data_IF_934091202814
#
_entry.id   IF_934091202814
#
_cell.length_a   1.000
_cell.length_b   1.000
_cell.length_c   1.000
_cell.angle_alpha   90.00
_cell.angle_beta   90.00
_cell.angle_gamma   90.00
#
_symmetry.space_group_name_H-M   'P 1'
#
loop_
_entity.id
_entity.type
_entity.pdbx_description
1 polymer ?
#
# COMPACT_ATOMS: atom_id res chain seq x y z
N UNK A 1 -8.70 -23.99 -22.29
CA UNK A 1 -7.94 -22.42 -21.54
C UNK A 1 -6.72 -22.31 -21.56
N UNK A 2 -5.99 -21.08 -21.66
CA UNK A 2 -4.04 -21.19 -21.85
C UNK A 2 -4.03 -20.73 -20.12
N UNK A 3 -3.39 -21.88 -19.39
CA UNK A 3 -3.08 -20.60 -17.66
C UNK A 3 -1.96 -20.26 -17.57
N UNK A 4 -2.07 -20.15 -16.67
CA UNK A 4 -0.94 -18.97 -16.43
C UNK A 4 0.19 -20.20 -16.06
N UNK A 5 1.18 -19.40 -16.44
CA UNK A 5 3.11 -20.65 -16.41
C UNK A 5 3.83 -19.35 -15.59
N UNK A 6 4.80 -20.19 -14.94
CA UNK A 6 5.87 -19.39 -14.04
C UNK A 6 7.38 -20.10 -14.37
N UNK A 7 8.34 -19.05 -14.48
CA UNK A 7 9.19 -19.80 -15.20
C UNK A 7 9.95 -18.90 -13.79
N UNK A 8 11.30 -20.12 -13.16
CA UNK A 8 13.01 -19.55 -12.24
C UNK A 8 13.40 -18.48 -12.66
N UNK A 9 13.83 -17.16 -12.45
CA UNK A 9 15.05 -16.69 -12.90
C UNK A 9 16.06 -16.55 -11.55
N UNK A 10 16.94 -16.47 -11.54
CA UNK A 10 18.15 -15.56 -10.53
C UNK A 10 18.15 -16.52 -9.49
N UNK A 11 18.18 -18.05 -10.12
CA UNK A 11 18.14 -19.20 -9.17
C UNK A 11 19.82 -18.94 -8.53
N UNK A 12 20.58 -18.59 -8.87
CA UNK A 12 22.20 -18.43 -8.11
C UNK A 12 22.36 -17.23 -8.25
N UNK A 13 21.78 -16.10 -8.20
CA UNK A 13 21.99 -14.48 -8.29
C UNK A 13 21.29 -13.87 -6.74
N UNK A 14 20.14 -14.72 -6.45
CA UNK A 14 19.61 -14.21 -5.20
C UNK A 14 18.53 -15.28 -4.15
N UNK A 15 19.01 -15.35 -2.94
CA UNK A 15 18.26 -16.16 -2.12
C UNK A 15 17.16 -16.01 -2.35
N UNK A 16 16.25 -17.65 -2.32
CA UNK A 16 15.10 -17.80 -2.63
C UNK A 16 14.88 -18.44 -3.88
N UNK A 17 13.37 -18.25 -4.15
CA UNK A 17 12.96 -18.47 -5.85
C UNK A 17 12.31 -17.21 -5.77
N UNK A 18 12.70 -17.06 -7.14
CA UNK A 18 12.06 -15.73 -7.64
C UNK A 18 11.59 -16.04 -8.98
N UNK A 19 10.36 -16.20 -9.15
CA UNK A 19 9.28 -16.59 -10.02
C UNK A 19 9.16 -15.18 -11.11
N UNK A 20 8.90 -15.56 -12.19
CA UNK A 20 7.74 -14.56 -13.68
C UNK A 20 7.08 -15.40 -14.25
N UNK A 21 6.09 -14.74 -14.44
CA UNK A 21 4.89 -15.14 -15.95
C UNK A 21 5.54 -15.15 -17.19
N UNK A 22 5.57 -16.31 -17.65
CA UNK A 22 6.08 -17.17 -18.74
C UNK A 22 5.33 -16.51 -19.74
N UNK A 23 4.01 -17.33 -19.47
CA UNK A 23 2.07 -17.17 -20.13
C UNK A 23 1.72 -16.69 -19.15
N UNK A 24 0.38 -15.89 -19.76
CA UNK A 24 -0.46 -15.75 -19.17
C UNK A 24 -1.92 -16.28 -19.57
N UNK A 25 -2.62 -16.01 -18.68
CA UNK A 25 -4.33 -16.57 -19.17
C UNK A 25 -4.58 -15.39 -19.23
N UNK A 26 -5.99 -15.43 -20.02
CA UNK A 26 -7.07 -14.56 -20.57
C UNK A 26 -7.05 -13.59 -19.19
N UNK A 27 -6.97 -11.78 -19.44
CA UNK A 27 -7.37 -10.89 -18.31
C UNK A 27 -6.36 -10.60 -17.11
N UNK A 28 -4.75 -11.93 -17.08
CA UNK A 28 -3.76 -11.26 -16.23
C UNK A 28 -2.86 -10.45 -16.59
N UNK A 29 -2.70 -10.07 -15.38
CA UNK A 29 -1.07 -9.15 -15.99
C UNK A 29 0.03 -10.34 -15.65
N UNK A 30 1.24 -9.56 -16.65
CA UNK A 30 2.44 -9.90 -16.49
C UNK A 30 2.56 -9.65 -14.70
N UNK A 31 3.62 -11.12 -14.21
CA UNK A 31 3.57 -10.92 -12.55
C UNK A 31 4.87 -11.73 -12.30
N UNK A 32 5.42 -10.85 -11.04
CA UNK A 32 6.51 -11.02 -10.11
C UNK A 32 5.99 -11.99 -9.35
N UNK A 33 7.17 -13.32 -8.98
CA UNK A 33 6.37 -14.03 -7.51
C UNK A 33 7.51 -14.08 -6.83
N UNK A 34 7.75 -13.85 -5.59
CA UNK A 34 9.25 -14.49 -4.37
C UNK A 34 8.66 -15.30 -3.35
N UNK A 35 9.41 -16.20 -3.29
CA UNK A 35 9.10 -17.63 -2.20
C UNK A 35 10.48 -17.36 -1.31
N UNK A 36 10.19 -16.86 -0.34
CA UNK A 36 11.47 -16.63 0.95
C UNK A 36 12.41 -17.70 0.72
N UNK A 37 13.61 -17.63 1.50
CA UNK A 37 14.59 -19.06 1.33
C UNK A 37 13.88 -19.98 2.67
N UNK A 38 13.47 -19.20 3.53
CA UNK A 38 12.31 -19.95 4.68
C UNK A 38 11.52 -20.71 3.93
N UNK A 39 10.81 -20.91 3.08
CA UNK A 39 9.78 -21.38 2.55
C UNK A 39 9.95 -22.53 2.15
N UNK A 40 8.58 -23.36 2.56
CA UNK A 40 8.86 -24.80 2.89
C UNK A 40 8.22 -25.32 1.60
N UNK A 41 9.07 -26.12 0.87
CA UNK A 41 8.23 -26.72 -0.79
C UNK A 41 6.90 -27.61 -0.38
N UNK A 42 7.28 -27.98 0.92
CA UNK A 42 5.91 -28.81 1.16
C UNK A 42 4.72 -28.16 1.73
N UNK A 43 4.84 -26.44 1.71
CA UNK A 43 3.74 -26.06 2.15
C UNK A 43 2.63 -25.44 1.36
N UNK A 44 1.25 -26.06 1.51
CA UNK A 44 0.31 -25.90 0.96
C UNK A 44 -0.95 -24.82 1.73
N UNK A 45 -0.64 -23.84 2.63
CA UNK A 45 -0.79 -22.84 3.03
C UNK A 45 0.09 -21.56 3.31
N UNK A 46 -0.65 -20.62 2.20
CA UNK A 46 0.65 -19.80 1.85
C UNK A 46 0.22 -18.30 2.85
N UNK A 47 0.59 -17.32 3.30
CA UNK A 47 0.67 -16.23 3.83
C UNK A 47 1.41 -15.27 2.63
N UNK A 48 0.58 -14.57 2.16
CA UNK A 48 0.79 -13.64 1.08
C UNK A 48 0.61 -12.03 1.18
N UNK A 49 1.45 -11.17 0.67
CA UNK A 49 1.08 -9.45 0.24
C UNK A 49 1.31 -9.69 -1.46
N UNK A 50 0.36 -9.31 -1.79
CA UNK A 50 0.43 -8.46 -3.04
C UNK A 50 0.72 -7.33 -2.99
N UNK A 51 1.72 -6.87 -3.76
CA UNK A 51 2.37 -5.61 -3.77
C UNK A 51 1.73 -4.78 -5.48
N UNK A 52 0.94 -3.79 -5.23
CA UNK A 52 0.72 -2.68 -6.32
C UNK A 52 1.59 -1.70 -6.35
N UNK A 53 2.45 -1.15 -7.41
CA UNK A 53 3.68 -0.36 -7.43
C UNK A 53 2.90 0.79 -8.16
N UNK A 54 3.39 1.87 -8.67
CA UNK A 54 3.18 3.10 -8.91
C UNK A 54 3.67 3.33 -10.54
N UNK A 55 4.31 4.63 -10.77
CA UNK A 55 4.52 4.83 -12.11
C UNK A 55 5.86 4.33 -12.12
N UNK A 56 6.41 4.50 -13.57
CA UNK A 56 8.31 4.07 -13.22
C UNK A 56 8.53 3.10 -13.33
N UNK A 57 7.92 1.91 -13.20
CA UNK A 57 8.03 0.15 -13.59
C UNK A 57 7.77 0.14 -15.02
N UNK A 58 8.83 -0.28 -15.58
CA UNK A 58 9.17 -0.71 -16.76
C UNK A 58 8.50 -2.35 -16.88
N UNK A 59 8.47 -3.47 -16.52
CA UNK A 59 7.66 -4.55 -16.36
C UNK A 59 8.19 -5.04 -15.38
N UNK A 60 7.40 -6.14 -15.08
CA UNK A 60 7.16 -7.23 -13.76
C UNK A 60 8.50 -7.83 -13.77
N UNK A 61 9.47 -7.79 -14.11
CA UNK A 61 11.16 -7.91 -14.02
C UNK A 61 11.97 -7.00 -13.74
N UNK A 62 11.56 -5.48 -13.57
CA UNK A 62 11.61 -4.86 -12.61
C UNK A 62 11.98 -4.66 -11.70
N UNK A 63 10.19 -4.93 -11.66
CA UNK A 63 9.93 -4.80 -9.73
C UNK A 63 10.72 -5.36 -8.95
N UNK A 64 11.44 -6.31 -9.14
CA UNK A 64 12.44 -7.36 -8.12
C UNK A 64 14.10 -7.20 -8.33
N UNK A 65 13.90 -6.67 -9.60
CA UNK A 65 15.70 -6.24 -10.19
C UNK A 65 15.90 -4.77 -9.86
N UNK A 66 14.67 -4.18 -9.72
CA UNK A 66 15.37 -2.68 -10.19
C UNK A 66 14.63 -1.36 -9.69
N UNK A 67 13.34 -2.07 -9.08
CA UNK A 67 12.77 -0.71 -7.86
C UNK A 67 13.34 -0.17 -7.15
N UNK A 68 12.92 0.98 -6.86
CA UNK A 68 13.68 1.53 -5.83
C UNK A 68 13.17 0.86 -4.65
N UNK A 69 11.48 0.52 -4.17
CA UNK A 69 10.92 -0.18 -3.29
C UNK A 69 12.02 -1.26 -2.37
N UNK A 70 12.74 -1.89 -3.74
CA UNK A 70 13.42 -3.24 -3.55
C UNK A 70 12.38 -4.48 -2.40
N UNK A 71 11.60 -4.65 -2.75
CA UNK A 71 10.79 -5.56 -2.27
C UNK A 71 10.97 -6.91 -1.74
N UNK A 72 11.45 -7.61 -2.76
CA UNK A 72 12.32 -9.00 -2.70
C UNK A 72 13.31 -8.85 -1.58
N UNK A 73 14.07 -8.16 -1.85
CA UNK A 73 15.31 -8.05 -0.33
C UNK A 73 14.58 -7.57 1.12
N UNK A 74 13.29 -7.02 1.12
CA UNK A 74 13.22 -6.74 2.22
C UNK A 74 12.08 -8.19 2.89
N UNK A 75 11.64 -8.48 1.60
CA UNK A 75 11.11 -9.97 2.46
C UNK A 75 11.76 -11.08 2.66
N UNK A 76 13.18 -11.15 1.87
CA UNK A 76 14.34 -11.97 2.22
C UNK A 76 14.62 -11.24 4.20
N UNK A 77 15.07 -10.24 4.18
CA UNK A 77 15.56 -9.48 5.06
C UNK A 77 14.85 -9.51 6.75
N UNK A 78 13.37 -9.66 6.15
CA UNK A 78 12.44 -9.77 7.53
C UNK A 78 12.57 -11.02 8.11
N UNK A 79 13.34 -12.39 7.27
CA UNK A 79 13.51 -13.54 8.06
C UNK A 79 11.51 -13.92 7.51
N UNK A 80 10.43 -13.18 7.47
CA UNK A 80 9.11 -14.00 7.60
C UNK A 80 9.39 -14.95 6.32
N UNK A 81 8.11 -15.89 6.89
CA UNK A 81 7.98 -16.74 5.42
C UNK A 81 6.36 -16.12 4.84
N UNK A 82 7.07 -15.50 3.73
CA UNK A 82 5.54 -14.48 3.31
C UNK A 82 5.72 -14.59 1.79
N UNK A 83 4.97 -15.04 1.12
CA UNK A 83 5.11 -14.51 -0.38
C UNK A 83 4.76 -13.73 -1.04
N UNK A 84 5.79 -12.89 -1.95
CA UNK A 84 5.30 -11.87 -2.52
C UNK A 84 4.41 -12.07 -3.73
N UNK A 85 3.46 -11.34 -3.95
CA UNK A 85 2.64 -11.16 -5.41
C UNK A 85 3.16 -9.80 -5.83
N UNK A 86 3.47 -10.07 -7.27
CA UNK A 86 3.51 -8.25 -7.82
C UNK A 86 3.26 -8.28 -9.39
N UNK A 87 1.74 -7.69 -9.49
CA UNK A 87 1.61 -7.49 -11.03
C UNK A 87 1.75 -6.37 -11.22
N UNK A 88 2.27 -6.63 -12.54
CA UNK A 88 3.14 -5.47 -13.26
C UNK A 88 1.09 -4.47 -14.02
N UNK A 89 1.62 -3.57 -13.53
CA UNK A 89 -0.03 -2.71 -13.73
C UNK A 89 -0.07 -1.60 -14.77
N UNK A 90 1.42 -1.76 -16.26
CA UNK A 90 1.79 -1.21 -16.97
C UNK A 90 2.72 0.07 -16.39
N UNK A 91 3.28 0.52 -17.80
CA UNK A 91 4.36 1.79 -17.29
C UNK A 91 3.93 3.15 -17.30
N UNK A 92 4.66 4.14 -16.61
CA UNK A 92 3.64 5.36 -16.83
C UNK A 92 4.88 6.50 -16.43
N UNK A 93 5.02 7.31 -16.67
CA UNK A 93 6.12 8.76 -16.88
C UNK A 93 6.16 9.66 -17.47
N UNK A 94 6.65 10.53 -16.78
CA UNK A 94 6.18 12.27 -16.92
C UNK A 94 6.80 12.20 -18.00
N UNK A 95 6.46 13.59 -18.81
CA UNK A 95 6.37 14.32 -20.00
C UNK A 95 6.40 15.81 -20.03
N UNK A 96 7.16 16.59 -19.40
CA UNK A 96 7.26 17.84 -19.18
C UNK A 96 6.04 17.82 -17.92
N UNK A 97 4.62 18.45 -18.07
CA UNK A 97 3.93 18.67 -16.81
C UNK A 97 2.80 17.80 -17.02
N UNK A 98 3.05 16.79 -18.07
CA UNK A 98 1.46 15.39 -18.62
C UNK A 98 2.19 14.07 -17.93
N UNK A 99 1.92 13.24 -18.24
CA UNK A 99 2.09 11.70 -17.94
C UNK A 99 1.94 11.07 -19.23
N UNK A 100 2.81 10.19 -19.78
CA UNK A 100 2.35 9.24 -21.01
C UNK A 100 2.45 7.60 -20.66
N UNK A 101 1.73 7.16 -21.14
CA UNK A 101 2.55 5.66 -20.80
C UNK A 101 0.85 4.76 -21.03
N UNK A 102 0.94 3.81 -19.97
CA UNK A 102 0.09 2.40 -20.58
C UNK A 102 -0.98 2.03 -18.66
N UNK A 103 0.15 2.73 -17.96
CA UNK A 103 -0.35 2.30 -16.53
C UNK A 103 -1.60 2.00 -16.40
N UNK A 104 -2.40 1.26 -16.00
CA UNK A 104 -3.97 1.31 -15.63
C UNK A 104 -3.96 -0.15 -14.30
N UNK A 105 -4.96 0.38 -13.57
CA UNK A 105 -5.65 -0.30 -12.91
C UNK A 105 -7.55 -0.22 -12.75
N UNK A 106 -7.48 0.05 -14.12
CA UNK A 106 -9.23 -0.74 -13.86
C UNK A 106 -9.87 -1.76 -13.96
N UNK A 107 -8.86 -2.78 -14.55
CA UNK A 107 -9.08 -4.07 -14.72
C UNK A 107 -9.32 -4.65 -13.09
N UNK A 108 -8.96 -4.47 -11.80
CA UNK A 108 -8.52 -4.52 -10.67
C UNK A 108 -10.21 -4.59 -9.87
N UNK A 109 -10.98 -3.16 -10.71
CA UNK A 109 -12.04 -3.19 -10.19
C UNK A 109 -13.51 -3.76 -10.94
N UNK A 110 -12.66 -4.60 -11.94
CA UNK A 110 -13.78 -5.79 -12.88
C UNK A 110 -14.00 -6.63 -11.36
N UNK A 111 -15.78 -7.33 -11.49
CA UNK A 111 -15.91 -7.93 -10.53
C UNK A 111 -15.30 -9.15 -10.43
N UNK A 112 -15.29 -10.19 -9.59
CA UNK A 112 -13.79 -10.96 -9.13
C UNK A 112 -12.56 -10.86 -10.12
N UNK A 113 -12.44 -9.70 -10.19
CA UNK A 113 -10.84 -9.66 -10.95
C UNK A 113 -9.70 -10.26 -9.86
N UNK A 114 -9.89 -9.59 -8.52
CA UNK A 114 -9.06 -10.34 -7.58
C UNK A 114 -9.14 -11.50 -7.33
N UNK A 115 -10.35 -12.09 -7.10
CA UNK A 115 -10.03 -13.73 -6.97
C UNK A 115 -9.85 -14.56 -8.27
N UNK A 116 -10.25 -14.24 -8.83
CA UNK A 116 -9.90 -15.09 -10.74
C UNK A 116 -7.83 -14.83 -10.72
N UNK A 117 -7.59 -13.73 -10.59
CA UNK A 117 -6.07 -13.42 -10.50
C UNK A 117 -4.91 -14.21 -9.75
N UNK A 118 -5.97 -14.61 -8.43
CA UNK A 118 -5.12 -15.44 -7.02
C UNK A 118 -5.35 -16.90 -7.44
N UNK A 119 -6.48 -16.82 -7.84
CA UNK A 119 -6.62 -18.59 -8.48
C UNK A 119 -5.83 -18.24 -9.23
N UNK A 120 -5.57 -18.24 -10.48
CA UNK A 120 -4.07 -18.13 -11.72
C UNK A 120 -2.66 -18.36 -10.91
N UNK A 121 -3.03 -17.34 -9.91
CA UNK A 121 -1.33 -17.36 -9.35
C UNK A 121 -1.01 -18.68 -8.74
N UNK A 122 -1.94 -19.04 -7.82
CA UNK A 122 -1.82 -19.75 -7.32
C UNK A 122 -1.84 -21.03 -7.95
N UNK A 123 -2.50 -21.39 -8.91
CA UNK A 123 -2.73 -22.71 -9.47
C UNK A 123 -1.00 -22.60 -10.34
N UNK A 124 -0.65 -21.49 -11.29
CA UNK A 124 0.61 -21.49 -11.46
C UNK A 124 1.74 -21.65 -10.76
N UNK A 125 1.54 -21.45 -9.25
CA UNK A 125 2.56 -21.60 -8.46
C UNK A 125 2.58 -23.04 -7.95
N UNK A 126 1.56 -23.70 -7.72
CA UNK A 126 1.23 -25.19 -7.95
C UNK A 126 1.76 -26.15 -8.79
N UNK A 127 2.29 -25.74 -9.80
CA UNK A 127 2.37 -26.52 -10.78
C UNK A 127 3.82 -26.75 -10.50
N UNK A 128 4.46 -25.18 -10.16
CA UNK A 128 5.80 -24.82 -10.37
C UNK A 128 6.24 -25.90 -9.10
N UNK A 129 5.65 -26.05 -8.04
CA UNK A 129 6.22 -26.28 -6.84
C UNK A 129 5.91 -28.13 -6.77
N UNK A 130 4.79 -28.22 -7.58
CA UNK A 130 4.70 -29.97 -7.91
C UNK A 130 5.95 -30.43 -8.60
N UNK A 131 6.30 -29.91 -9.74
CA UNK A 131 7.20 -30.11 -10.91
C UNK A 131 6.56 -31.13 -12.02
N UNK A 132 7.40 -32.24 -11.90
CA UNK A 132 6.44 -33.28 -12.88
C UNK A 132 5.61 -34.37 -11.84
N UNK A 133 5.82 -34.17 -10.33
CA UNK A 133 4.81 -34.98 -9.94
C UNK A 133 3.58 -34.99 -10.65
N UNK A 134 2.66 -36.41 -10.12
CA UNK A 134 1.29 -36.73 -10.67
C UNK A 134 0.45 -36.05 -9.65
N UNK A 135 0.77 -35.56 -8.63
CA UNK A 135 -0.61 -34.86 -7.70
C UNK A 135 0.29 -32.98 -7.74
N UNK A 136 -0.79 -32.36 -8.36
CA UNK A 136 -0.45 -30.86 -7.94
C UNK A 136 -0.86 -30.82 -6.60
N UNK A 137 -0.22 -29.67 -5.87
CA UNK A 137 -0.68 -29.54 -4.48
C UNK A 137 -1.49 -28.34 -4.62
N UNK A 138 -2.75 -28.41 -3.59
CA UNK A 138 -3.56 -27.89 -3.72
C UNK A 138 -3.47 -26.32 -2.51
N UNK A 139 -2.61 -25.56 -3.31
CA UNK A 139 -2.30 -23.93 -2.47
C UNK A 139 -3.94 -23.53 -1.92
N UNK A 140 -3.58 -22.81 -0.58
CA UNK A 140 -4.44 -22.27 0.42
C UNK A 140 -4.00 -20.52 0.35
N UNK A 141 -4.64 -20.03 0.53
CA UNK A 141 -4.68 -18.64 1.63
C UNK A 141 -4.60 -18.82 2.83
N UNK A 142 -3.48 -18.23 3.65
CA UNK A 142 -3.62 -18.54 5.01
C UNK A 142 -3.99 -17.24 5.50
N UNK A 143 -3.62 -15.95 5.07
CA UNK A 143 -3.19 -14.41 5.18
C UNK A 143 -3.06 -13.77 4.09
N UNK A 144 -3.65 -12.88 3.65
CA UNK A 144 -3.92 -12.15 2.53
C UNK A 144 -3.62 -10.64 2.75
N UNK A 145 -2.44 -9.67 2.65
CA UNK A 145 -1.69 -8.52 2.55
C UNK A 145 -1.92 -8.13 1.38
N UNK A 146 -2.89 -6.55 0.89
CA UNK A 146 -2.42 -5.88 -0.19
C UNK A 146 -2.02 -4.80 0.43
N UNK A 147 -0.33 -4.58 0.07
CA UNK A 147 0.07 -3.47 0.22
C UNK A 147 0.65 -2.64 -1.46
N UNK A 148 0.80 -1.16 -1.24
CA UNK A 148 1.12 -0.49 -2.62
C UNK A 148 1.47 1.15 -2.02
N UNK A 149 2.36 1.23 -3.37
CA UNK A 149 2.94 2.33 -3.51
C UNK A 149 2.35 3.21 -4.12
N UNK A 150 2.67 4.78 -4.26
CA UNK A 150 2.31 5.71 -5.36
C UNK A 150 0.65 5.56 -6.21
N UNK A 151 0.34 5.63 -7.03
CA UNK A 151 -0.70 5.18 -8.03
C UNK A 151 -0.97 4.02 -8.02
N UNK A 152 -0.15 2.53 -7.68
CA UNK A 152 -1.25 1.62 -6.75
C UNK A 152 -2.12 1.97 -5.74
N UNK A 153 -2.42 3.23 -4.98
CA UNK A 153 -3.39 2.81 -4.30
C UNK A 153 -4.46 3.20 -4.51
N UNK A 154 -5.12 3.45 -6.43
CA UNK A 154 -6.23 2.95 -6.80
C UNK A 154 -6.27 1.86 -6.88
N UNK A 155 -5.18 1.31 -7.58
CA UNK A 155 -4.78 -0.30 -7.44
C UNK A 155 -5.47 -0.89 -6.05
N UNK A 156 -5.17 -0.62 -5.17
CA UNK A 156 -5.31 -0.93 -3.90
C UNK A 156 -7.03 -0.91 -3.45
N UNK A 157 -7.38 0.23 -3.76
CA UNK A 157 -9.33 0.57 -3.87
C UNK A 157 -9.76 -0.37 -4.44
N UNK A 158 -9.30 -0.56 -5.12
CA UNK A 158 -9.87 -1.53 -6.73
C UNK A 158 -10.53 -2.95 -6.23
N UNK A 159 -9.41 -3.49 -5.65
CA UNK A 159 -8.74 -4.75 -5.28
C UNK A 159 -9.08 -5.62 -3.84
N UNK A 160 -9.58 -4.37 -3.09
CA UNK A 160 -10.31 -4.85 -2.11
C UNK A 160 -11.54 -5.14 -2.36
N UNK A 161 -12.41 -5.14 -3.04
CA UNK A 161 -13.54 -5.07 -3.69
C UNK A 161 -14.23 -6.28 -4.16
N UNK A 162 -13.04 -6.97 -5.22
CA UNK A 162 -13.00 -8.04 -6.25
C UNK A 162 -12.22 -9.13 -5.59
N UNK A 163 -11.86 -9.21 -4.30
CA UNK A 163 -11.39 -10.65 -3.74
C UNK A 163 -12.09 -11.67 -3.56
N UNK A 164 -13.59 -11.48 -3.90
CA UNK A 164 -14.56 -12.17 -3.99
C UNK A 164 -14.25 -13.40 -2.76
N UNK A 165 -14.55 -14.59 -2.95
CA UNK A 165 -14.35 -15.60 -1.70
C UNK A 165 -12.76 -15.75 -0.28
N UNK A 166 -11.88 -14.64 -1.28
CA UNK A 166 -10.77 -14.41 -0.37
C UNK A 166 -10.74 -13.51 0.42
N UNK A 167 -12.02 -12.77 0.32
CA UNK A 167 -12.35 -11.40 1.32
C UNK A 167 -12.03 -11.89 2.44
N UNK A 168 -12.42 -12.54 3.27
CA UNK A 168 -12.23 -13.30 4.70
C UNK A 168 -10.80 -13.78 4.89
N UNK A 169 -9.68 -13.68 4.00
CA UNK A 169 -8.36 -13.57 4.10
C UNK A 169 -7.75 -12.16 4.18
N UNK A 170 -8.41 -11.60 3.63
CA UNK A 170 -7.43 -10.21 4.01
C UNK A 170 -7.33 -9.72 5.06
N UNK A 171 -6.01 -9.40 5.60
CA UNK A 171 -5.89 -9.13 6.90
C UNK A 171 -5.57 -7.88 7.43
N UNK A 172 -4.97 -7.09 6.30
CA UNK A 172 -4.44 -5.82 6.20
C UNK A 172 -4.36 -5.28 4.91
N UNK A 173 -4.28 -3.97 4.74
CA UNK A 173 -3.89 -3.36 3.36
C UNK A 173 -3.17 -2.04 4.28
N UNK A 174 -2.27 -1.88 3.06
CA UNK A 174 -0.77 -1.09 3.42
C UNK A 174 -0.65 0.14 2.61
N UNK A 175 -0.72 1.21 2.58
CA UNK A 175 -0.37 2.09 1.98
C UNK A 175 0.95 3.38 1.84
N UNK A 176 1.59 3.22 0.97
CA UNK A 176 2.57 4.47 0.95
C UNK A 176 2.62 5.66 0.10
N UNK A 177 2.46 6.65 0.69
CA UNK A 177 2.43 7.60 0.27
C UNK A 177 1.31 7.87 -1.27
N UNK A 178 0.05 7.06 -1.17
CA UNK A 178 -0.92 6.47 -2.17
C UNK A 178 -2.20 7.13 -2.35
N UNK A 179 -2.62 7.75 -1.43
CA UNK A 179 -3.68 8.72 -1.18
C UNK A 179 -4.27 9.80 -1.98
N UNK A 180 -4.07 9.74 -3.65
CA UNK A 180 -3.69 10.66 -4.11
C UNK A 180 -5.22 11.51 -4.33
N UNK A 181 -6.53 10.80 -4.37
CA UNK A 181 -7.95 10.27 -5.42
C UNK A 181 -8.70 11.51 -4.45
N UNK A 182 -8.76 12.78 -4.40
CA UNK A 182 -8.83 13.94 -3.84
C UNK A 182 -10.51 14.22 -4.55
N UNK A 183 -10.15 13.73 -6.19
CA UNK A 183 -11.33 14.02 -7.39
C UNK A 183 -11.85 12.62 -7.34
N UNK A 184 -11.41 12.02 -6.71
CA UNK A 184 -12.27 10.77 -6.81
C UNK A 184 -13.72 10.40 -6.10
N UNK A 185 -14.48 9.81 -6.38
CA UNK A 185 -16.49 9.72 -5.85
C UNK A 185 -16.64 8.43 -5.44
N UNK A 186 -16.93 8.37 -3.95
CA UNK A 186 -15.86 9.18 -2.75
C UNK A 186 -14.83 9.41 -2.87
N UNK A 187 -13.83 10.38 -2.59
CA UNK A 187 -12.58 10.55 -2.46
C UNK A 187 -11.79 9.26 -1.73
N UNK A 188 -10.77 9.49 -1.35
CA UNK A 188 -9.87 8.43 -0.60
C UNK A 188 -9.68 8.41 0.49
N UNK A 189 -10.01 9.39 1.21
CA UNK A 189 -9.80 9.38 2.72
C UNK A 189 -11.47 8.92 2.92
N UNK A 190 -12.58 9.05 2.26
CA UNK A 190 -14.10 9.23 2.78
C UNK A 190 -14.16 7.56 2.03
N UNK A 191 -13.87 7.08 1.45
CA UNK A 191 -13.61 5.60 0.78
C UNK A 191 -13.11 4.70 1.53
N UNK A 192 -12.18 5.23 2.50
CA UNK A 192 -11.55 4.04 3.05
C UNK A 192 -12.00 4.10 4.41
N UNK A 193 -12.80 5.02 4.76
CA UNK A 193 -13.22 5.77 5.79
C UNK A 193 -14.50 5.04 6.43
N UNK A 194 -15.10 4.75 5.27
CA UNK A 194 -16.44 4.06 4.46
C UNK A 194 -16.28 2.15 4.71
N UNK A 195 -15.16 1.88 3.81
CA UNK A 195 -14.52 0.84 3.84
C UNK A 195 -14.74 -0.12 5.21
N UNK A 196 -13.79 0.71 6.27
CA UNK A 196 -13.55 0.51 7.79
C UNK A 196 -14.71 0.54 8.87
N UNK A 197 -15.37 1.32 8.57
CA UNK A 197 -16.70 1.75 9.03
C UNK A 197 -17.60 0.18 9.20
N UNK A 198 -17.37 -0.09 7.35
CA UNK A 198 -18.29 -1.48 7.32
C UNK A 198 -17.85 -2.87 8.01
N UNK A 199 -16.92 -2.85 9.05
CA UNK A 199 -17.00 -4.06 9.76
C UNK A 199 -16.07 -4.84 9.41
N UNK A 200 -14.60 -4.28 7.90
CA UNK A 200 -13.70 -4.64 7.69
C UNK A 200 -12.64 -5.00 9.18
N UNK A 201 -12.89 -6.52 9.14
CA UNK A 201 -12.07 -7.22 10.02
C UNK A 201 -10.29 -7.06 9.99
N UNK A 202 -10.15 -6.29 8.81
CA UNK A 202 -8.94 -6.34 8.02
C UNK A 202 -8.42 -4.51 8.83
N UNK A 203 -7.05 -4.86 8.65
CA UNK A 203 -6.31 -3.29 9.17
C UNK A 203 -5.93 -2.31 8.17
N UNK A 204 -6.08 -1.18 7.87
CA UNK A 204 -5.36 -0.53 6.93
C UNK A 204 -4.41 0.45 7.55
N UNK A 205 -3.41 0.83 6.86
CA UNK A 205 -1.79 1.07 7.51
C UNK A 205 -1.52 2.04 6.59
N UNK A 206 -1.43 3.78 6.62
CA UNK A 206 -1.34 4.36 5.63
C UNK A 206 -0.28 5.43 6.14
N UNK A 207 0.89 5.00 5.38
CA UNK A 207 2.31 5.98 5.69
C UNK A 207 2.79 7.12 4.33
N UNK A 208 2.07 8.62 4.97
CA UNK A 208 1.93 9.76 3.86
C UNK A 208 3.24 10.68 3.69
N UNK A 209 3.45 10.99 2.53
CA UNK A 209 4.60 12.05 2.26
C UNK A 209 3.69 13.42 2.16
N UNK A 210 4.40 14.17 1.40
CA UNK A 210 3.77 15.40 1.09
C UNK A 210 3.05 15.58 -0.17
N UNK A 211 2.78 14.79 -0.90
CA UNK A 211 2.11 14.44 -2.03
C UNK A 211 0.40 13.96 -1.88
N UNK A 212 0.46 13.09 -0.77
CA UNK A 212 -0.55 12.83 -0.54
C UNK A 212 -1.55 13.03 1.56
N UNK A 213 -0.80 14.10 1.64
CA UNK A 213 -1.02 14.88 2.64
C UNK A 213 -1.95 15.26 2.78
N UNK A 214 -2.65 15.56 2.06
CA UNK A 214 -3.85 16.66 2.02
C UNK A 214 -5.41 15.07 1.98
N UNK A 215 -5.54 13.99 1.78
CA UNK A 215 -6.23 13.07 1.76
C UNK A 215 -6.15 12.62 3.15
N UNK A 216 -4.24 11.88 3.17
CA UNK A 216 -3.91 11.13 4.35
C UNK A 216 -4.35 12.07 6.10
N UNK A 217 -4.20 13.47 6.15
CA UNK A 217 -4.16 14.50 7.59
C UNK A 217 -6.06 14.12 7.35
N UNK A 218 -7.11 13.77 6.07
CA UNK A 218 -8.65 13.79 6.27
C UNK A 218 -8.83 12.36 6.74
N UNK A 219 -8.10 11.30 6.20
CA UNK A 219 -8.32 10.01 6.88
C UNK A 219 -8.08 9.95 8.09
N UNK A 220 -6.99 10.61 8.67
CA UNK A 220 -6.70 10.52 10.35
C UNK A 220 -7.82 11.08 10.86
N UNK A 221 -8.11 12.43 10.53
CA UNK A 221 -8.70 13.11 11.34
C UNK A 221 -10.49 12.45 11.59
N UNK A 222 -10.54 11.94 10.37
CA UNK A 222 -12.25 11.69 10.18
C UNK A 222 -11.94 9.76 10.62
N UNK A 223 -10.59 9.04 10.97
CA UNK A 223 -10.75 7.84 11.58
C UNK A 223 -10.82 7.68 13.21
N UNK A 224 -10.35 9.18 13.44
CA UNK A 224 -10.11 9.34 14.87
C UNK A 224 -11.42 10.20 15.72
N UNK A 225 -12.26 10.01 14.35
CA UNK A 225 -13.87 10.74 15.06
C UNK A 225 -13.66 12.54 15.31
N UNK A 226 -12.27 13.06 14.87
CA UNK A 226 -12.43 14.27 15.31
C UNK A 226 -12.75 15.08 14.04
N UNK A 227 -12.88 14.69 12.86
CA UNK A 227 -13.17 15.63 11.82
C UNK A 227 -14.56 14.71 11.41
N UNK A 228 -15.56 15.44 10.88
CA UNK A 228 -16.41 14.54 9.95
C UNK A 228 -15.77 14.43 8.47
N UNK A 229 -16.64 13.78 7.43
CA UNK A 229 -16.27 13.92 6.09
C UNK A 229 -16.23 14.89 5.02
N UNK A 230 -17.05 15.70 5.37
CA UNK A 230 -16.59 17.58 4.88
C UNK A 230 -15.60 18.11 5.08
N UNK A 231 -14.93 17.62 6.40
CA UNK A 231 -13.62 18.23 6.76
C UNK A 231 -14.01 19.47 7.78
N UNK A 232 -15.02 19.77 8.45
CA UNK A 232 -15.43 20.46 9.76
C UNK A 232 -15.21 19.44 11.01
N UNK A 233 -14.51 19.86 12.03
CA UNK A 233 -14.71 19.65 13.33
C UNK A 233 -15.95 19.18 13.94
N UNK A 234 -15.68 17.41 14.40
CA UNK A 234 -16.56 17.01 14.80
C UNK A 234 -17.27 17.18 15.97
N UNK A 235 -17.85 17.69 16.41
CA UNK A 235 -18.59 18.10 18.08
C UNK A 235 -20.27 17.04 18.19
N UNK A 236 -20.53 16.47 19.25
CA UNK A 236 -19.28 15.82 19.45
C UNK A 236 -18.37 14.86 18.87
N UNK A 237 -17.33 14.70 19.72
CA UNK A 237 -16.26 13.63 18.87
C UNK A 237 -17.12 12.52 18.52
N UNK A 238 -16.76 11.66 17.23
CA UNK A 238 -17.12 10.41 16.96
C UNK A 238 -16.01 9.02 17.62
N UNK A 239 -16.93 8.06 17.63
CA UNK A 239 -15.45 6.65 17.93
C UNK A 239 -14.54 6.63 17.07
N UNK A 240 -13.72 6.52 17.51
CA UNK A 240 -12.79 5.95 16.95
C UNK A 240 -12.30 4.57 16.23
N UNK A 241 -11.67 4.98 14.83
CA UNK A 241 -11.67 3.39 14.37
C UNK A 241 -10.36 2.74 14.94
N UNK A 242 -10.70 1.50 15.08
CA UNK A 242 -9.66 0.64 15.81
C UNK A 242 -8.51 -0.15 14.89
N UNK A 243 -8.93 -0.33 13.44
CA UNK A 243 -8.25 -0.79 12.56
C UNK A 243 -7.30 -0.09 11.59
N UNK A 244 -7.27 1.47 12.13
CA UNK A 244 -7.01 2.51 11.20
C UNK A 244 -5.41 3.00 11.86
N UNK A 245 -4.29 3.17 11.12
CA UNK A 245 -3.45 3.66 11.87
C UNK A 245 -2.28 4.64 10.50
N UNK A 246 -2.52 5.99 10.55
CA UNK A 246 -2.25 6.54 9.44
C UNK A 246 -0.99 7.58 10.48
N UNK A 247 -0.13 7.83 9.60
CA UNK A 247 1.79 8.32 9.80
C UNK A 247 1.97 8.88 9.09
N UNK A 248 2.65 9.65 9.61
CA UNK A 248 3.78 10.93 8.41
C UNK A 248 5.11 9.87 8.22
N UNK A 249 5.44 9.73 7.24
CA UNK A 249 6.85 9.25 6.40
C UNK A 249 7.78 9.97 6.81
N UNK A 250 8.32 10.38 7.54
CA UNK A 250 9.68 11.34 7.56
C UNK A 250 10.93 10.62 7.77
N UNK A 251 12.09 11.34 7.26
CA UNK A 251 13.31 10.50 7.93
C UNK A 251 13.73 10.96 9.59
N UNK A 252 14.45 10.07 9.84
CA UNK A 252 15.35 10.25 11.15
C UNK A 252 16.12 10.84 10.84
N UNK A 253 17.16 10.05 10.32
CA UNK A 253 18.80 10.01 10.06
C UNK A 253 19.13 10.04 8.39
N UNK A 254 20.36 11.71 8.40
CA UNK A 254 21.35 11.53 7.44
C UNK A 254 22.75 11.51 7.20
N UNK A 255 23.50 11.00 6.59
CA UNK A 255 23.73 11.86 5.04
C UNK A 255 23.70 11.25 4.01
N UNK A 256 23.62 12.03 3.12
CA UNK A 256 23.35 11.52 1.71
C UNK A 256 25.07 11.56 1.37
N UNK A 257 25.39 10.65 0.06
CA UNK A 257 26.35 10.36 -0.60
C UNK A 257 27.46 9.20 0.19
N UNK A 258 26.69 8.17 0.73
CA UNK A 258 27.46 7.11 1.84
C UNK A 258 26.79 6.37 2.64
N UNK A 259 25.08 6.22 3.24
CA UNK A 259 24.18 5.61 3.88
C UNK A 259 24.36 6.28 5.04
N UNK A 260 23.29 6.56 6.65
CA UNK A 260 21.37 5.60 6.04
C UNK A 260 20.55 6.74 5.98
N UNK A 261 19.53 6.01 5.69
CA UNK A 261 18.51 7.20 5.46
C UNK A 261 17.10 6.11 5.60
N UNK A 262 16.76 6.26 6.83
CA UNK A 262 15.58 5.13 7.49
C UNK A 262 14.15 6.49 7.30
N UNK A 263 13.40 6.16 6.36
CA UNK A 263 12.01 6.63 6.82
C UNK A 263 11.04 6.24 8.17
N UNK A 264 11.21 6.42 8.99
CA UNK A 264 10.36 6.06 10.15
C UNK A 264 8.68 6.66 10.23
N UNK A 265 8.08 5.54 10.59
CA UNK A 265 6.61 6.29 10.64
C UNK A 265 6.89 7.45 12.23
N UNK A 266 6.23 8.86 11.87
CA UNK A 266 6.54 9.98 13.59
C UNK A 266 5.35 9.38 14.21
N UNK A 267 5.88 9.72 15.65
CA UNK A 267 5.13 9.67 16.63
C UNK A 267 3.88 10.24 16.42
N UNK A 268 2.43 9.30 16.65
CA UNK A 268 1.20 10.47 16.29
C UNK A 268 1.24 11.15 17.63
N UNK A 269 1.38 11.18 18.47
CA UNK A 269 1.60 12.36 19.62
C UNK A 269 2.25 13.31 19.51
N UNK A 270 3.75 12.80 18.95
CA UNK A 270 4.41 14.17 18.35
C UNK A 270 3.59 15.04 17.35
N UNK A 271 3.39 14.18 16.09
CA UNK A 271 2.67 14.75 15.16
C UNK A 271 1.37 15.69 15.41
N UNK A 272 0.50 15.43 16.17
CA UNK A 272 -0.38 15.79 17.02
C UNK A 272 0.03 17.59 17.27
N UNK A 273 0.78 17.61 17.87
CA UNK A 273 1.50 19.03 18.24
C UNK A 273 1.02 19.94 17.77
N UNK A 274 1.25 19.76 16.42
CA UNK A 274 1.45 20.58 15.37
C UNK A 274 0.44 20.62 14.46
N UNK A 275 -0.79 19.28 14.50
CA UNK A 275 -1.36 18.89 13.31
C UNK A 275 -2.83 19.86 14.12
N UNK A 276 -2.72 19.42 15.06
CA UNK A 276 -4.54 19.85 16.26
C UNK A 276 -3.54 20.74 16.95
N UNK A 277 -2.68 22.29 17.20
CA UNK A 277 -2.45 22.28 18.29
C UNK A 277 -3.63 22.94 19.42
N UNK A 278 -3.22 22.80 20.48
CA UNK A 278 -3.92 22.55 22.20
C UNK A 278 -4.41 24.22 21.93
N UNK A 279 -5.80 24.35 22.30
CA UNK A 279 -6.44 25.29 22.24
C UNK A 279 -5.87 26.60 23.33
N UNK A 280 -5.38 25.67 24.54
CA UNK A 280 -4.26 27.21 25.56
C UNK A 280 -3.25 27.30 24.75
N UNK A 281 -2.84 27.45 23.27
CA UNK A 281 -1.69 27.97 23.01
C UNK A 281 -1.77 28.74 22.20
N UNK A 282 -3.16 29.12 21.92
CA UNK A 282 -3.34 30.29 20.93
C UNK A 282 -3.86 31.23 21.44
N UNK A 283 -3.36 32.67 21.41
CA UNK A 283 -3.91 33.65 21.94
C UNK A 283 -5.53 33.91 21.72
N UNK A 284 -6.11 34.71 22.64
CA UNK A 284 -7.72 34.76 22.73
C UNK A 284 -7.87 35.73 21.52
N UNK A 285 -7.86 35.17 20.09
CA UNK A 285 -8.80 36.61 19.53
C UNK A 285 -9.80 36.48 19.52
N UNK A 286 -10.48 37.82 19.70
CA UNK A 286 -11.64 38.09 19.55
C UNK A 286 -12.70 37.63 18.48
N UNK A 287 -13.56 37.67 18.82
CA UNK A 287 -14.94 37.17 18.07
C UNK A 287 -14.69 36.41 16.79
N UNK A 288 -14.79 35.76 16.53
CA UNK A 288 -14.31 35.17 15.15
C UNK A 288 -15.42 34.44 14.40
N UNK A 289 -15.87 34.80 13.34
CA UNK A 289 -17.03 34.46 12.59
C UNK A 289 -17.04 32.96 12.40
N UNK A 290 -18.17 32.54 12.48
CA UNK A 290 -18.40 31.24 12.27
C UNK A 290 -17.23 30.15 11.62
N UNK A 291 -16.91 28.83 11.78
CA UNK A 291 -15.58 28.86 11.14
C UNK A 291 -16.78 28.15 9.05
N UNK A 292 -15.82 28.69 8.50
CA UNK A 292 -16.60 28.04 7.19
C UNK A 292 -16.24 26.23 6.77
N UNK A 293 -17.13 26.44 6.17
CA UNK A 293 -16.73 24.03 6.02
C UNK A 293 -15.41 23.86 5.58
N UNK A 294 -15.23 23.05 6.11
CA UNK A 294 -13.58 22.69 5.87
C UNK A 294 -12.72 23.27 6.47
N UNK A 295 -12.72 24.38 7.09
CA UNK A 295 -11.78 25.02 7.56
C UNK A 295 -10.66 24.13 8.93
N UNK A 296 -11.17 23.45 9.58
CA UNK A 296 -10.53 22.52 10.64
C UNK A 296 -9.41 21.89 9.64
N UNK A 297 -10.26 20.87 8.44
CA UNK A 297 -9.04 20.22 7.71
C UNK A 297 -8.40 21.28 7.53
N UNK A 298 -8.12 22.44 6.99
CA UNK A 298 -7.41 23.26 5.69
C UNK A 298 -5.99 23.58 7.37
N UNK A 299 -6.44 23.87 8.09
CA UNK A 299 -5.82 24.06 9.31
C UNK A 299 -4.72 22.96 9.66
N UNK A 300 -5.24 21.83 9.88
CA UNK A 300 -4.23 20.65 9.95
C UNK A 300 -3.57 20.22 8.67
N UNK A 301 -3.98 20.43 7.59
CA UNK A 301 -3.11 20.08 6.67
C UNK A 301 -1.82 20.80 6.58
N UNK A 302 -2.10 22.08 6.42
CA UNK A 302 -1.79 23.51 6.50
C UNK A 302 -0.69 23.37 8.01
N UNK A 303 -0.64 23.15 8.89
CA UNK A 303 0.17 22.77 10.33
C UNK A 303 0.89 21.75 9.52
N UNK A 304 0.48 20.61 9.25
CA UNK A 304 1.16 19.47 9.01
C UNK A 304 2.64 19.88 8.00
N UNK A 305 2.14 20.24 6.41
CA UNK A 305 2.96 20.61 5.95
C UNK A 305 3.93 21.72 6.42
N UNK A 306 3.56 22.74 6.90
CA UNK A 306 4.64 23.37 8.01
C UNK A 306 5.95 22.56 8.80
N UNK A 307 5.36 22.27 9.47
CA UNK A 307 6.03 21.40 10.61
C UNK A 307 7.10 20.23 10.20
N UNK A 308 6.42 19.80 9.18
CA UNK A 308 7.32 18.93 8.52
C UNK A 308 8.21 19.05 7.09
N UNK A 309 9.09 19.89 6.91
CA UNK A 309 9.85 19.95 5.23
C UNK A 309 10.04 18.36 4.92
N UNK A 310 9.28 18.27 3.75
CA UNK A 310 9.84 16.80 3.09
C UNK A 310 10.69 17.34 2.26
N UNK A 311 12.08 16.14 1.90
CA UNK A 311 13.08 16.67 0.61
C UNK A 311 12.25 15.60 -0.73
N UNK A 312 12.89 16.06 -1.32
CA UNK A 312 12.87 15.64 -2.79
C UNK A 312 13.17 13.83 -2.77
N UNK A 313 12.13 13.21 -3.60
CA UNK A 313 12.43 12.05 -3.87
C UNK A 313 11.91 10.80 -2.64
N UNK A 314 11.80 11.43 -1.58
CA UNK A 314 11.25 10.79 0.04
C UNK A 314 9.78 9.67 -0.20
N UNK A 315 9.38 10.08 -1.53
CA UNK A 315 8.14 9.34 -2.32
C UNK A 315 8.63 7.33 -2.17
N UNK A 316 9.48 7.06 -2.52
CA UNK A 316 10.28 5.65 -2.50
C UNK A 316 10.57 5.22 -1.50
N UNK A 317 11.10 6.11 -0.79
CA UNK A 317 11.60 6.33 0.48
C UNK A 317 10.70 5.48 1.71
N UNK A 318 9.44 6.45 1.62
CA UNK A 318 8.31 5.65 2.51
C UNK A 318 8.08 4.02 2.15
N UNK A 319 7.90 3.95 1.15
CA UNK A 319 7.69 2.40 0.17
C UNK A 319 8.49 1.77 0.79
N UNK A 320 9.68 1.44 0.54
CA UNK A 320 10.78 1.24 1.09
C UNK A 320 11.11 0.84 2.66
N UNK A 321 10.78 1.83 3.29
CA UNK A 321 11.02 1.98 4.86
C UNK A 321 9.81 1.58 5.48
N UNK A 322 8.69 1.57 4.85
CA UNK A 322 7.20 1.60 5.30
C UNK A 322 6.53 0.01 5.12
N UNK A 323 7.44 -0.64 4.27
CA UNK A 323 6.84 -2.18 3.98
C UNK A 323 8.08 -2.85 4.61
N UNK A 324 8.97 -3.01 4.84
CA UNK A 324 10.04 -3.39 5.32
C UNK A 324 9.72 -3.40 7.24
N UNK A 325 9.20 -1.60 7.66
CA UNK A 325 8.55 -1.78 9.20
C UNK A 325 7.46 -2.55 9.45
N UNK A 326 6.32 -2.92 8.32
CA UNK A 326 5.32 -3.82 8.58
C UNK A 326 5.50 -5.22 8.51
N UNK A 327 6.36 -5.43 7.67
CA UNK A 327 6.55 -7.22 7.74
C UNK A 327 7.47 -7.41 8.51
N UNK A 328 8.39 -6.83 9.18
CA UNK A 328 8.96 -7.03 10.62
C UNK A 328 7.94 -7.36 11.34
N UNK A 329 6.44 -7.03 11.71
CA UNK A 329 5.50 -7.12 12.69
C UNK A 329 4.79 -8.39 12.20
N UNK A 330 5.00 -9.13 11.03
CA UNK A 330 4.05 -10.38 11.10
C UNK A 330 4.40 -11.72 12.00
#
# INVERSE_FOLDING_TARGET
MVACELEQKDAQSFPGVTLFTKRLAPGMKPTAVYLPPKHATAATKLDIVIWLHGFYVKDHEFLFRNDPARLREQVRDSGKDVVLIAPFLGYEYAVGETFAGNYSVNDLAAPNWGERYLEEILGALARFLGGSSTSIPQLQIGKLIIACHSGGGNGMRNLVGTLGRYQAKLTACWGFDCLYGAKARPDDATFWYQWLSGQSGSALEIVYGPSTLPQSVKLDLIGRGLATPDGNQAQPQRPALKNLRVSVGHYDLFPAFGQMVRVADLDEAYVDRFMIPQVADQPRLHQKAAPSSGEFLQHAISNVRRAFPFPNDIHYMIARGGFFSRLSKL
#
